data_IF_996165110632
#
_entry.id   IF_996165110632
#
_cell.length_a   1.000
_cell.length_b   1.000
_cell.length_c   1.000
_cell.angle_alpha   90.00
_cell.angle_beta   90.00
_cell.angle_gamma   90.00
#
_symmetry.space_group_name_H-M   'P 1'
#
loop_
_entity.id
_entity.type
_entity.pdbx_description
1 polymer ?
#
# COMPACT_ATOMS: atom_id res chain seq x y z
N UNK A 1 -18.77 -7.68 -10.53
CA UNK A 1 -17.41 -7.88 -9.20
C UNK A 1 -18.62 -8.04 -8.27
N UNK A 2 -19.94 -8.05 -8.10
CA UNK A 2 -20.69 -7.85 -6.46
C UNK A 2 -20.01 -9.75 -6.11
N UNK A 3 -20.77 -10.42 -7.01
CA UNK A 3 -20.21 -12.34 -6.68
C UNK A 3 -18.86 -12.47 -6.46
N UNK A 4 -18.09 -12.11 -6.64
CA UNK A 4 -16.60 -11.80 -6.30
C UNK A 4 -16.56 -11.18 -5.12
N UNK A 5 -16.41 -10.40 -4.64
CA UNK A 5 -16.82 -9.60 -3.33
C UNK A 5 -17.84 -9.77 -2.26
N UNK A 6 -18.97 -11.00 -2.69
CA UNK A 6 -19.61 -11.70 -1.73
C UNK A 6 -18.57 -12.56 -1.35
N UNK A 7 -18.14 -13.25 -2.19
CA UNK A 7 -17.30 -14.60 -1.79
C UNK A 7 -15.92 -14.32 -1.15
N UNK A 8 -15.10 -12.92 -1.49
CA UNK A 8 -14.27 -12.68 -0.48
C UNK A 8 -14.49 -12.35 0.69
N UNK A 9 -15.66 -11.55 1.02
CA UNK A 9 -16.24 -11.40 2.18
C UNK A 9 -16.66 -12.71 2.90
N UNK A 10 -17.15 -13.45 2.78
CA UNK A 10 -17.18 -15.16 3.11
C UNK A 10 -15.83 -15.88 3.25
N UNK A 11 -14.88 -15.66 3.34
CA UNK A 11 -13.22 -15.71 2.63
C UNK A 11 -13.37 -15.19 4.70
N UNK A 12 -12.19 -16.15 5.25
CA UNK A 12 -11.62 -15.78 6.42
C UNK A 12 -10.42 -14.76 6.31
N UNK A 13 -10.04 -13.92 7.23
CA UNK A 13 -9.47 -12.70 7.44
C UNK A 13 -7.99 -13.51 6.99
N UNK A 14 -7.59 -14.69 7.17
CA UNK A 14 -6.05 -15.35 7.51
C UNK A 14 -6.21 -15.30 5.92
N UNK A 15 -7.09 -16.08 4.90
CA UNK A 15 -6.69 -16.36 3.83
C UNK A 15 -5.88 -14.61 2.88
N UNK A 16 -7.03 -13.28 3.10
CA UNK A 16 -6.56 -12.09 3.12
C UNK A 16 -5.44 -11.87 3.29
N UNK A 17 -4.71 -12.36 4.54
CA UNK A 17 -3.70 -11.47 5.18
C UNK A 17 -2.53 -12.67 4.56
N UNK A 18 -2.65 -14.01 4.39
CA UNK A 18 -1.68 -14.63 4.02
C UNK A 18 -1.40 -14.06 1.94
N UNK A 19 -2.43 -13.67 1.34
CA UNK A 19 -2.65 -13.26 -0.07
C UNK A 19 -2.16 -11.83 -0.12
N UNK A 20 -1.95 -10.71 0.96
CA UNK A 20 -1.37 -9.43 0.83
C UNK A 20 0.63 -9.98 1.34
N UNK A 21 0.39 -11.11 2.63
CA UNK A 21 2.03 -11.22 2.72
C UNK A 21 2.74 -11.76 1.59
N UNK A 22 1.80 -12.65 0.99
CA UNK A 22 2.58 -13.18 -0.47
C UNK A 22 2.84 -12.06 -1.51
N UNK A 23 2.11 -10.98 -1.70
CA UNK A 23 2.38 -10.00 -2.36
C UNK A 23 3.25 -8.79 -2.13
N UNK A 24 3.53 -9.16 -0.96
CA UNK A 24 4.82 -8.38 -0.35
C UNK A 24 6.36 -8.97 -0.62
N UNK A 25 6.09 -9.97 -0.22
CA UNK A 25 7.46 -10.94 -0.72
C UNK A 25 7.35 -10.67 -2.18
N UNK A 26 6.30 -11.25 -3.15
CA UNK A 26 6.74 -11.08 -4.78
C UNK A 26 7.61 -9.93 -4.42
N UNK A 27 6.65 -8.61 -4.06
CA UNK A 27 7.24 -7.57 -4.37
C UNK A 27 8.73 -6.82 -3.90
N UNK A 28 8.78 -7.55 -2.58
CA UNK A 28 10.82 -7.39 -1.98
C UNK A 28 11.72 -8.19 -2.75
N UNK A 29 11.12 -9.34 -3.73
CA UNK A 29 12.17 -10.06 -4.22
C UNK A 29 11.94 -9.30 -5.66
N UNK A 30 11.13 -8.11 -6.33
CA UNK A 30 11.60 -7.33 -7.14
C UNK A 30 12.82 -6.05 -6.48
N UNK A 31 12.69 -5.93 -5.06
CA UNK A 31 13.47 -4.91 -4.90
C UNK A 31 14.95 -5.38 -4.82
N UNK A 32 15.11 -6.91 -4.30
CA UNK A 32 16.19 -7.28 -4.09
C UNK A 32 17.29 -6.82 -6.08
N UNK A 33 16.36 -6.77 -7.17
CA UNK A 33 17.28 -6.78 -8.24
C UNK A 33 17.21 -4.94 -8.58
N UNK A 34 17.34 -4.08 -7.43
CA UNK A 34 17.15 -2.65 -7.59
C UNK A 34 19.00 -2.35 -7.75
N UNK A 35 19.61 -1.46 -7.81
CA UNK A 35 21.01 -1.12 -7.46
C UNK A 35 21.34 -0.84 -6.71
N UNK A 36 20.63 -0.09 -5.69
CA UNK A 36 20.58 0.51 -4.35
C UNK A 36 19.30 -0.28 -3.73
N UNK A 37 19.86 -0.45 -1.84
CA UNK A 37 19.01 -0.98 -1.26
C UNK A 37 17.86 -0.04 -0.97
N UNK A 38 16.31 -0.46 -1.35
CA UNK A 38 14.98 -0.27 -1.24
C UNK A 38 14.56 0.38 0.08
N UNK A 39 14.43 1.75 0.80
CA UNK A 39 14.17 1.98 2.32
C UNK A 39 13.00 2.55 2.18
N UNK A 40 12.51 3.35 1.00
CA UNK A 40 11.50 4.39 1.12
C UNK A 40 10.73 3.96 0.30
N UNK A 41 8.90 3.87 0.61
CA UNK A 41 8.18 3.40 -0.45
C UNK A 41 7.42 4.49 -0.59
N UNK A 42 6.63 4.56 -2.30
CA UNK A 42 5.47 5.18 -2.18
C UNK A 42 4.65 3.92 -2.69
N UNK A 43 3.29 4.37 -1.83
CA UNK A 43 1.94 3.82 -1.89
C UNK A 43 1.11 4.47 -2.79
N UNK A 44 1.11 4.11 -3.85
CA UNK A 44 -0.33 4.38 -5.10
C UNK A 44 -1.69 3.98 -4.26
N UNK A 45 -2.61 4.74 -4.66
CA UNK A 45 -3.70 4.31 -4.39
C UNK A 45 -4.05 2.95 -3.12
N UNK A 46 -3.52 3.61 -1.84
CA UNK A 46 -3.13 3.14 -0.68
C UNK A 46 -4.36 2.65 -0.57
N UNK A 47 -5.54 3.40 -0.41
CA UNK A 47 -7.03 3.06 0.13
C UNK A 47 -6.70 2.77 1.74
N UNK A 48 -7.27 1.26 2.50
CA UNK A 48 -7.38 1.63 3.62
C UNK A 48 -5.70 1.18 4.66
N UNK A 49 -5.12 1.33 3.45
CA UNK A 49 -3.65 1.64 4.05
C UNK A 49 -3.04 -0.03 4.53
N UNK A 50 -3.95 -1.22 4.46
CA UNK A 50 -3.30 -2.27 4.32
C UNK A 50 -1.92 -3.01 4.02
N UNK A 51 -1.75 -2.77 2.92
CA UNK A 51 -0.49 -2.63 2.28
C UNK A 51 0.69 -1.74 2.34
N UNK A 52 0.30 -0.37 2.70
CA UNK A 52 1.24 0.70 3.75
C UNK A 52 1.57 -0.08 5.09
N UNK A 53 0.88 -0.47 6.01
CA UNK A 53 1.09 -1.03 6.86
C UNK A 53 1.92 -2.01 7.22
N UNK A 54 1.52 -3.29 6.29
CA UNK A 54 2.43 -3.99 5.96
C UNK A 54 3.42 -3.90 5.65
N UNK A 55 4.14 -3.21 4.92
CA UNK A 55 5.68 -2.76 4.62
C UNK A 55 6.27 -1.69 5.96
N UNK A 56 5.84 -0.79 6.74
CA UNK A 56 5.88 -0.21 7.43
C UNK A 56 6.23 -1.13 8.72
N UNK A 57 5.57 -2.52 8.74
CA UNK A 57 5.89 -3.27 9.52
C UNK A 57 7.49 -4.33 9.46
N UNK A 58 7.19 -4.32 8.10
CA UNK A 58 8.85 -4.74 7.59
C UNK A 58 10.24 -3.90 7.23
N UNK A 59 10.19 -2.56 8.13
CA UNK A 59 10.64 -1.66 8.48
C UNK A 59 11.01 -0.50 6.96
N UNK A 60 10.14 -0.44 5.86
CA UNK A 60 10.12 0.71 5.61
C UNK A 60 9.29 1.99 5.64
N UNK A 61 10.26 3.00 5.24
CA UNK A 61 9.48 4.36 5.42
C UNK A 61 8.34 4.88 3.95
N UNK A 62 7.42 4.46 4.70
CA UNK A 62 5.99 4.42 3.36
C UNK A 62 5.42 5.97 3.72
N UNK A 63 5.08 6.15 2.15
CA UNK A 63 3.84 7.34 2.06
C UNK A 63 2.99 6.76 0.81
N UNK A 64 2.19 7.01 2.21
CA UNK A 64 0.24 6.32 1.02
C UNK A 64 -0.17 7.75 0.07
N UNK A 65 -0.74 7.28 -0.92
CA UNK A 65 -1.17 8.31 -1.82
C UNK A 65 -2.70 7.64 -1.79
N UNK A 66 -3.54 8.80 -1.89
CA UNK A 66 -5.07 8.41 -2.16
C UNK A 66 -5.52 9.38 -2.97
N UNK A 67 -6.71 9.14 -3.80
CA UNK A 67 -7.58 10.82 -3.56
C UNK A 67 -8.92 10.61 -2.97
N UNK A 68 -9.22 9.49 -1.88
CA UNK A 68 -10.16 9.81 -1.34
C UNK A 68 -9.63 9.94 0.31
N UNK A 69 -10.64 11.30 0.57
CA UNK A 69 -10.28 11.39 2.08
C UNK A 69 -11.00 10.14 3.13
N UNK A 70 -12.09 9.73 2.65
CA UNK A 70 -12.56 8.88 3.87
C UNK A 70 -11.60 7.24 3.83
N UNK A 71 -11.03 6.98 2.23
CA UNK A 71 -9.80 5.92 2.37
C UNK A 71 -8.98 6.48 3.50
N UNK A 72 -8.43 7.51 3.78
CA UNK A 72 -7.47 8.29 3.82
C UNK A 72 -7.35 8.30 5.69
N UNK A 73 -8.60 8.50 5.77
CA UNK A 73 -9.12 8.43 7.16
C UNK A 73 -8.71 7.09 7.96
N UNK A 74 -9.44 5.88 6.91
CA UNK A 74 -9.57 4.64 7.71
C UNK A 74 -7.85 4.24 7.53
N UNK A 75 -7.04 4.52 6.70
CA UNK A 75 -5.91 4.34 6.78
C UNK A 75 -4.81 4.95 7.89
N UNK A 76 -5.42 6.45 8.46
CA UNK A 76 -4.73 7.11 9.64
C UNK A 76 -4.69 6.00 10.89
N UNK A 77 -6.36 5.19 11.09
CA UNK A 77 -6.73 4.81 12.07
C UNK A 77 -5.61 3.69 12.26
N UNK A 78 -5.36 3.11 10.79
CA UNK A 78 -4.60 1.89 10.58
C UNK A 78 -2.94 2.16 11.02
N UNK A 79 -2.61 2.94 10.65
CA UNK A 79 -1.42 3.29 10.93
C UNK A 79 -0.74 4.40 12.00
N UNK A 80 -1.67 4.34 12.78
CA UNK A 80 -1.85 5.51 13.90
C UNK A 80 -0.58 5.18 14.89
N UNK A 81 -0.57 3.41 15.18
CA UNK A 81 0.22 2.69 15.46
C UNK A 81 1.76 2.24 15.96
N UNK A 82 2.13 3.24 14.44
CA UNK A 82 3.39 3.10 13.94
C UNK A 82 4.31 4.60 14.50
N UNK A 83 5.29 4.49 14.92
CA UNK A 83 6.47 5.26 15.36
C UNK A 83 7.52 5.74 14.97
N UNK A 84 7.57 6.62 13.83
CA UNK A 84 6.48 8.07 13.47
C UNK A 84 5.77 6.89 12.25
N UNK A 85 4.42 7.51 12.59
CA UNK A 85 3.07 6.42 11.39
C UNK A 85 3.92 7.29 9.91
N UNK A 86 3.29 6.24 8.72
CA UNK A 86 3.69 6.64 7.75
C UNK A 86 3.25 7.96 6.98
N UNK A 87 3.52 8.44 6.19
CA UNK A 87 3.46 9.98 5.98
C UNK A 87 1.45 9.78 4.80
N UNK A 88 0.73 10.08 4.68
CA UNK A 88 -0.45 10.23 4.17
C UNK A 88 -0.82 11.23 3.66
N UNK A 89 -0.89 11.23 1.93
CA UNK A 89 -1.56 12.44 1.03
C UNK A 89 -2.39 11.95 -0.01
N UNK A 90 -3.46 13.22 0.78
CA UNK A 90 -4.71 12.89 -0.14
C UNK A 90 -3.96 14.08 -1.93
N UNK A 91 -4.02 13.35 -2.41
CA UNK A 91 -3.74 13.31 -3.89
C UNK A 91 -4.05 12.25 -5.12
N UNK A 92 -4.64 13.35 -6.81
CA UNK A 92 -4.74 12.29 -6.82
C UNK A 92 -3.22 12.25 -7.99
N UNK A 93 -3.19 10.98 -8.18
CA UNK A 93 -1.82 10.49 -9.67
C UNK A 93 -1.68 11.60 -10.29
N UNK A 94 -1.92 12.41 -11.61
CA UNK A 94 -2.03 13.90 -12.07
C UNK A 94 -1.17 15.02 -11.10
N UNK A 95 -1.65 15.32 -10.00
CA UNK A 95 -1.54 16.08 -9.31
C UNK A 95 -0.44 16.21 -8.21
N UNK A 96 0.45 14.27 -8.32
CA UNK A 96 1.58 14.04 -7.28
C UNK A 96 2.06 14.83 -6.71
N UNK A 97 2.41 15.18 -5.56
CA UNK A 97 3.97 16.59 -4.83
C UNK A 97 4.45 15.08 -3.92
N UNK A 98 5.73 15.00 -4.24
CA UNK A 98 6.50 14.59 -3.11
C UNK A 98 7.38 15.57 -2.54
N UNK A 99 7.36 15.50 -0.76
CA UNK A 99 8.19 16.10 -0.01
C UNK A 99 9.94 15.56 -0.95
N UNK A 100 10.16 14.74 -0.65
CA UNK A 100 10.99 14.18 -0.58
C UNK A 100 11.16 12.58 -1.73
N UNK A 101 12.28 12.67 -2.32
CA UNK A 101 12.30 11.34 -3.27
C UNK A 101 12.29 9.65 -2.48
N UNK A 102 11.28 8.97 -2.90
CA UNK A 102 11.16 7.40 -2.18
C UNK A 102 12.41 6.60 -3.82
N UNK A 103 12.42 5.35 -2.52
CA UNK A 103 13.29 4.37 -3.60
C UNK A 103 12.27 3.64 -4.38
N UNK A 104 11.20 3.35 -3.99
CA UNK A 104 10.19 2.35 -5.16
C UNK A 104 9.09 3.15 -5.10
N UNK A 105 8.25 2.65 -6.08
CA UNK A 105 6.31 2.86 -6.05
C UNK A 105 6.05 1.84 -6.15
N UNK A 106 4.91 1.52 -5.66
CA UNK A 106 4.22 0.12 -5.74
C UNK A 106 2.58 0.78 -5.51
N UNK A 107 2.01 -0.02 -6.32
CA UNK A 107 0.47 -0.09 -6.56
C UNK A 107 -0.09 -1.43 -7.06
N UNK A 108 -1.03 -1.46 -5.62
CA UNK A 108 -1.10 -3.02 -5.39
C UNK A 108 -2.58 -3.21 -5.63
N UNK A 109 -3.42 -2.15 -5.65
CA UNK A 109 -5.07 -2.14 -6.26
C UNK A 109 -5.15 -3.35 -7.09
N UNK A 110 -6.33 -4.05 -7.13
CA UNK A 110 -6.43 -4.85 -8.39
C UNK A 110 -7.39 -3.99 -9.62
N UNK A 111 -7.81 -3.01 -9.02
CA UNK A 111 -8.31 -2.44 -10.03
C UNK A 111 -7.34 -0.95 -10.85
N UNK A 112 -6.00 -1.08 -10.65
CA UNK A 112 -5.04 -0.83 -11.07
C UNK A 112 -4.03 -1.48 -11.90
N UNK A 113 -4.46 -2.70 -11.62
CA UNK A 113 -3.66 -3.99 -12.47
C UNK A 113 -4.66 -4.55 -13.44
N UNK A 114 -6.17 -3.47 -13.31
CA UNK A 114 -6.59 -3.91 -14.68
C UNK A 114 -6.64 -2.61 -15.62
N UNK A 115 -5.64 -1.73 -15.54
CA UNK A 115 -5.94 -0.72 -15.94
C UNK A 115 -4.55 -1.25 -16.77
N UNK A 116 -3.25 -1.48 -16.28
CA UNK A 116 -1.91 -1.68 -16.98
C UNK A 116 -1.78 -2.81 -17.69
#
# INVERSE_FOLDING_TARGET
MDSYEALAASYDELTEDVAYEKRADFVERLFLRAKRPVKSLLDLACGTGTMSALFARRGYAVTGVDYSPEMLSQAQQKLAAFDPPPLLLCQSMPQLRLLEPVDAAICCLDSINRLL
#
